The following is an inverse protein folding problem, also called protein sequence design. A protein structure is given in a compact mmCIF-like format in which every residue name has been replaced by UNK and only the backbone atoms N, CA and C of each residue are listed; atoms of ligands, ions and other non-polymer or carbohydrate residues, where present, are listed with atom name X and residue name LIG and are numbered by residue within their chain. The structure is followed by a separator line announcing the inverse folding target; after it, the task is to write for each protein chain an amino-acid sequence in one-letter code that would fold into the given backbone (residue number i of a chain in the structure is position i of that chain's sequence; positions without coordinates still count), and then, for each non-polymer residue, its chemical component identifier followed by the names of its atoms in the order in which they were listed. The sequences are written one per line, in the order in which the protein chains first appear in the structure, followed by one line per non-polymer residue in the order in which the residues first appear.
data_IF_574440255002
#
_entry.id   IF_574440255002
#
_cell.length_a   1.000
_cell.length_b   1.000
_cell.length_c   1.000
_cell.angle_alpha   90.00
_cell.angle_beta   90.00
_cell.angle_gamma   90.00
#
_symmetry.space_group_name_H-M   'P 1'
#
loop_
_entity.id
_entity.type
_entity.pdbx_description
1 polymer ?
#
# COMPACT_ATOMS: atom_id res chain seq x y z
N UNK A 1 12.98 16.16 -1.84
CA UNK A 1 13.80 14.53 -2.17
C UNK A 1 14.71 15.01 -3.78
N UNK A 2 16.21 14.43 -3.34
CA UNK A 2 17.10 14.95 -5.23
C UNK A 2 16.44 13.48 -5.98
N UNK A 3 15.87 13.86 -7.16
CA UNK A 3 15.58 13.42 -8.28
C UNK A 3 17.08 12.25 -8.51
N UNK A 4 18.46 12.57 -8.67
CA UNK A 4 19.70 12.08 -8.63
C UNK A 4 19.74 11.17 -7.60
N UNK A 5 19.61 10.87 -6.45
CA UNK A 5 19.46 9.81 -5.78
C UNK A 5 18.75 8.40 -5.89
N UNK A 6 17.21 8.97 -6.68
CA UNK A 6 16.41 8.01 -6.45
C UNK A 6 16.74 7.54 -8.11
N UNK A 7 17.19 8.33 -9.00
CA UNK A 7 17.96 7.38 -9.95
C UNK A 7 19.07 6.47 -9.63
N UNK A 8 19.47 6.96 -9.29
CA UNK A 8 21.21 6.18 -8.57
C UNK A 8 20.64 4.51 -8.05
N UNK A 9 19.77 4.67 -7.05
CA UNK A 9 19.17 3.97 -6.29
C UNK A 9 18.66 2.74 -8.01
N UNK A 10 17.77 3.34 -8.42
CA UNK A 10 16.80 2.39 -9.35
C UNK A 10 18.10 2.14 -10.78
N UNK A 11 18.86 2.92 -11.02
CA UNK A 11 19.87 2.09 -12.21
C UNK A 11 20.72 1.05 -11.28
N UNK A 12 20.92 0.95 -9.74
CA UNK A 12 21.85 -0.13 -9.40
C UNK A 12 21.02 -0.85 -8.63
N UNK A 13 19.50 -1.45 -9.26
CA UNK A 13 19.00 -1.89 -8.56
C UNK A 13 18.60 -2.36 -7.17
N UNK A 14 18.82 -1.23 -6.10
CA UNK A 14 18.83 -1.17 -5.13
C UNK A 14 16.75 -0.66 -4.15
N UNK A 15 16.26 -1.76 -4.97
CA UNK A 15 14.90 -1.83 -4.92
C UNK A 15 14.19 -1.25 -3.25
N UNK A 16 14.93 -1.98 -2.25
CA UNK A 16 14.43 -1.46 -1.10
C UNK A 16 14.74 -0.39 -0.73
N UNK A 17 15.76 0.42 -1.21
CA UNK A 17 16.16 1.65 -0.51
C UNK A 17 15.35 2.82 -1.63
N UNK A 18 15.03 2.54 -2.55
CA UNK A 18 14.48 3.17 -3.87
C UNK A 18 12.93 3.12 -3.47
N UNK A 19 12.35 2.15 -2.14
CA UNK A 19 10.76 1.87 -2.11
C UNK A 19 10.84 2.41 -0.51
N UNK A 20 12.11 2.70 0.34
CA UNK A 20 11.79 3.32 1.42
C UNK A 20 11.87 5.05 1.45
N UNK A 21 12.86 4.99 0.24
CA UNK A 21 12.64 6.68 0.00
C UNK A 21 11.46 7.44 -1.13
N UNK A 22 10.69 6.09 -1.85
CA UNK A 22 9.53 6.54 -2.17
C UNK A 22 8.37 6.16 -1.06
N UNK A 23 8.56 5.64 0.01
CA UNK A 23 7.45 5.43 1.35
C UNK A 23 7.78 6.99 1.84
N UNK A 24 8.90 7.43 2.13
CA UNK A 24 8.95 8.79 2.90
C UNK A 24 8.74 10.23 1.73
N UNK A 25 8.82 10.21 0.77
CA UNK A 25 8.01 10.94 0.27
C UNK A 25 7.10 11.31 -0.91
N UNK A 26 5.98 10.36 -0.45
CA UNK A 26 5.03 10.01 -1.15
C UNK A 26 4.39 8.82 0.14
N UNK A 27 4.15 9.50 1.28
CA UNK A 27 3.34 8.36 2.26
C UNK A 27 2.25 8.18 2.33
N UNK A 28 1.01 9.47 1.70
CA UNK A 28 -0.16 8.76 1.21
C UNK A 28 -0.32 7.72 -0.64
N UNK A 29 1.07 7.51 -0.73
CA UNK A 29 1.22 7.14 -2.26
C UNK A 29 1.14 8.19 -3.34
N UNK A 30 2.03 7.70 -4.45
CA UNK A 30 1.86 8.87 -5.35
C UNK A 30 0.41 8.57 -6.35
N UNK A 31 -0.48 10.09 -6.22
CA UNK A 31 -1.59 9.66 -7.21
C UNK A 31 -1.22 9.76 -8.41
N UNK A 32 -2.16 8.78 -9.08
CA UNK A 32 -2.83 8.44 -10.06
C UNK A 32 -2.86 6.91 -10.88
N UNK A 33 -3.29 6.74 -12.04
CA UNK A 33 -3.15 5.39 -12.35
C UNK A 33 -2.19 4.74 -12.68
N UNK A 34 -2.25 3.47 -13.06
CA UNK A 34 -1.09 2.34 -13.00
C UNK A 34 0.24 2.72 -14.00
N UNK A 35 -0.32 3.96 -14.91
CA UNK A 35 1.42 4.54 -15.89
C UNK A 35 2.02 5.78 -15.12
N UNK A 36 0.96 6.08 -13.83
CA UNK A 36 1.76 6.95 -12.84
C UNK A 36 2.91 7.18 -12.33
N UNK A 37 3.70 5.93 -11.95
CA UNK A 37 4.68 5.30 -11.56
C UNK A 37 5.61 5.22 -12.57
N UNK A 38 5.44 4.64 -13.72
CA UNK A 38 6.81 5.49 -14.90
C UNK A 38 6.68 6.43 -15.14
N UNK A 39 5.31 7.62 -15.12
CA UNK A 39 5.48 8.57 -15.69
C UNK A 39 6.70 9.58 -14.16
N UNK A 40 6.32 8.81 -13.42
CA UNK A 40 7.01 9.93 -12.19
C UNK A 40 8.57 9.04 -12.14
N UNK A 41 8.90 8.12 -12.56
CA UNK A 41 10.22 7.45 -12.84
C UNK A 41 11.06 8.54 -14.68
N UNK A 42 9.89 8.93 -14.97
CA UNK A 42 10.61 9.05 -16.37
C UNK A 42 10.79 10.68 -16.39
N UNK A 43 9.71 11.59 -16.01
CA UNK A 43 9.57 12.40 -15.75
C UNK A 43 10.43 13.54 -14.44
N UNK A 44 10.75 12.94 -13.26
CA UNK A 44 10.65 13.26 -11.99
C UNK A 44 12.15 13.18 -11.50
N UNK A 45 12.33 11.65 -11.97
CA UNK A 45 14.18 10.70 -11.68
C UNK A 45 14.83 10.65 -13.01
N UNK A 46 14.06 10.90 -14.42
CA UNK A 46 14.44 11.16 -15.84
C UNK A 46 15.48 10.22 -15.80
N UNK A 47 14.99 8.86 -15.71
CA UNK A 47 15.29 7.68 -16.35
C UNK A 47 14.76 7.40 -17.63
N UNK A 48 15.10 6.65 -18.62
CA UNK A 48 14.55 6.17 -20.23
C UNK A 48 13.53 5.56 -19.52
N UNK A 49 12.26 5.49 -20.65
CA UNK A 49 10.98 5.01 -20.49
C UNK A 49 11.54 2.96 -20.36
N UNK A 50 11.98 2.73 -20.72
CA UNK A 50 12.29 0.91 -21.07
C UNK A 50 12.83 0.57 -19.32
N UNK A 51 13.96 1.73 -19.14
CA UNK A 51 14.11 1.41 -17.69
C UNK A 51 13.19 1.29 -16.38
N UNK A 52 12.61 2.70 -16.90
CA UNK A 52 11.07 3.17 -15.35
C UNK A 52 10.66 2.07 -15.70
N UNK A 53 9.99 1.50 -16.60
CA UNK A 53 8.71 0.30 -17.14
C UNK A 53 9.49 -0.84 -16.25
N UNK A 54 10.82 -0.97 -16.12
CA UNK A 54 11.60 -2.51 -15.84
C UNK A 54 12.00 -2.17 -14.22
N UNK A 55 11.45 -0.86 -13.77
CA UNK A 55 12.29 -0.84 -12.26
C UNK A 55 10.29 -0.63 -11.71
N UNK A 56 9.63 -0.43 -12.15
CA UNK A 56 7.81 -0.03 -11.55
C UNK A 56 7.54 -1.64 -11.57
N UNK A 57 8.03 -2.50 -12.79
CA UNK A 57 7.47 -4.18 -12.62
C UNK A 57 8.68 -4.79 -11.79
N UNK A 58 9.69 -4.37 -11.48
CA UNK A 58 10.57 -4.92 -10.22
C UNK A 58 9.79 -4.58 -8.83
N UNK A 59 9.58 -3.26 -8.57
CA UNK A 59 9.10 -2.62 -7.22
C UNK A 59 7.62 -3.46 -7.32
N UNK A 60 7.13 -3.37 -7.94
CA UNK A 60 5.49 -4.32 -8.13
C UNK A 60 5.92 -5.82 -7.35
N UNK A 61 6.45 -6.57 -8.35
CA UNK A 61 6.64 -8.00 -8.22
C UNK A 61 7.51 -8.34 -7.21
N UNK A 62 8.72 -7.45 -6.73
CA UNK A 62 9.22 -7.55 -4.75
C UNK A 62 7.69 -6.89 -4.25
N UNK A 63 6.91 -6.67 -4.12
CA UNK A 63 6.20 -6.53 -3.24
C UNK A 63 5.99 -5.20 -2.45
N UNK A 64 6.91 -4.09 -3.08
CA UNK A 64 7.55 -2.96 -2.17
C UNK A 64 6.05 -1.76 -2.99
N UNK A 65 6.04 -1.49 -4.22
CA UNK A 65 4.79 -1.40 -4.38
C UNK A 65 3.45 -2.07 -5.09
N UNK A 66 2.46 -0.92 -4.81
CA UNK A 66 1.42 -1.55 -5.11
C UNK A 66 0.29 -0.57 -5.52
N UNK A 67 0.01 -0.68 -6.60
CA UNK A 67 -1.32 0.04 -7.52
C UNK A 67 -2.50 -0.59 -6.54
N UNK A 68 -3.39 0.57 -5.97
CA UNK A 68 -4.60 0.72 -5.67
C UNK A 68 -5.63 1.50 -6.95
N UNK A 69 -6.54 0.53 -7.61
CA UNK A 69 -7.16 0.79 -8.34
C UNK A 69 -8.78 1.17 -7.64
N UNK A 70 -8.71 2.48 -7.54
CA UNK A 70 -10.00 2.50 -6.97
C UNK A 70 -10.77 3.85 -7.04
N UNK A 71 -11.54 4.70 -6.05
CA UNK A 71 -11.90 5.87 -6.50
C UNK A 71 -10.70 6.89 -6.84
N UNK A 72 -9.74 6.75 -5.64
CA UNK A 72 -8.37 8.02 -5.66
C UNK A 72 -7.38 6.93 -6.21
N UNK A 73 -7.54 6.78 -7.23
CA UNK A 73 -6.08 5.56 -7.74
C UNK A 73 -4.79 6.27 -7.25
N UNK A 74 -3.96 5.30 -7.03
CA UNK A 74 -2.84 5.93 -6.10
C UNK A 74 -1.77 4.63 -6.76
N UNK A 75 -0.35 4.73 -6.29
CA UNK A 75 0.75 3.79 -5.88
C UNK A 75 1.15 3.95 -4.78
N UNK A 76 1.03 3.01 -3.36
CA UNK A 76 1.61 3.10 -2.56
C UNK A 76 2.38 2.09 -2.61
N UNK A 77 3.63 2.94 -1.49
CA UNK A 77 5.19 2.27 -0.97
C UNK A 77 5.48 1.70 0.06
N UNK A 78 5.82 0.74 0.00
CA UNK A 78 6.09 -0.05 1.82
C UNK A 78 7.37 -0.18 1.72
N UNK A 79 7.94 0.18 2.76
CA UNK A 79 9.41 0.23 3.03
C UNK A 79 9.95 -1.28 3.59
N UNK A 80 9.16 -2.57 3.62
CA UNK A 80 9.18 -3.81 3.39
C UNK A 80 8.74 -4.45 2.02
N UNK A 81 8.88 -5.71 1.76
CA UNK A 81 7.93 -6.11 0.94
C UNK A 81 6.77 -6.48 1.33
N UNK A 82 5.64 -6.92 1.27
CA UNK A 82 3.99 -6.90 1.64
C UNK A 82 3.67 -7.17 0.26
N UNK A 83 2.60 -8.21 1.11
CA UNK A 83 1.21 -9.07 -0.65
C UNK A 83 0.25 -8.51 0.34
N UNK A 84 -0.11 -7.40 -0.35
CA UNK A 84 -1.54 -6.40 -0.17
C UNK A 84 -2.96 -7.55 -0.31
N UNK A 85 -2.38 -8.17 -1.97
CA UNK A 85 -2.96 -9.33 -1.97
C UNK A 85 -3.66 -10.45 -0.92
N UNK A 86 -2.49 -10.47 0.00
CA UNK A 86 -2.64 -11.41 1.43
C UNK A 86 -3.71 -11.04 2.24
N UNK A 87 -3.34 -10.00 2.41
CA UNK A 87 -3.80 -8.67 3.45
C UNK A 87 -5.70 -8.95 2.86
N UNK A 88 -5.96 -8.61 2.11
CA UNK A 88 -6.79 -8.67 1.14
C UNK A 88 -7.60 -9.69 1.64
N UNK A 89 -7.05 -11.31 0.76
CA UNK A 89 -7.83 -12.23 1.31
C UNK A 89 -8.32 -12.60 2.62
N UNK A 90 -7.14 -12.37 3.33
CA UNK A 90 -7.28 -12.81 5.13
C UNK A 90 -8.30 -11.55 5.62
N UNK A 91 -8.66 -10.69 4.94
CA UNK A 91 -9.79 -9.47 5.26
C UNK A 91 -11.29 -9.89 5.20
N UNK A 92 -11.66 -10.32 3.74
CA UNK A 92 -12.63 -10.67 3.52
C UNK A 92 -12.62 -12.58 3.88
N UNK A 93 -11.99 -13.10 4.79
CA UNK A 93 -12.81 -14.12 5.49
C UNK A 93 -12.68 -14.05 6.83
N UNK A 94 -11.81 -13.23 7.41
CA UNK A 94 -11.44 -13.02 9.07
C UNK A 94 -11.80 -11.72 9.36
N UNK A 95 -12.54 -10.76 8.68
CA UNK A 95 -12.49 -9.42 8.94
C UNK A 95 -14.06 -9.43 10.29
N UNK A 96 -14.66 -10.19 10.34
CA UNK A 96 -15.68 -10.42 11.24
C UNK A 96 -14.89 -11.05 12.60
N UNK A 97 -13.94 -12.09 12.57
CA UNK A 97 -13.79 -12.45 13.57
C UNK A 97 -12.22 -11.75 14.44
N UNK A 98 -12.29 -10.66 13.85
CA UNK A 98 -10.92 -9.21 14.73
C UNK A 98 -11.87 -8.37 15.27
N UNK A 99 -12.54 -8.63 16.11
CA UNK A 99 -13.56 -7.94 16.55
C UNK A 99 -12.74 -7.44 18.15
N UNK A 100 -11.83 -6.02 17.80
CA UNK A 100 -11.54 -6.10 19.19
C UNK A 100 -12.01 -6.20 20.56
N UNK A 101 -11.94 -6.34 21.53
CA UNK A 101 -12.85 -6.36 22.76
C UNK A 101 -12.93 -4.77 23.23
N UNK A 102 -13.93 -3.82 22.84
CA UNK A 102 -14.60 -2.81 23.73
C UNK A 102 -13.83 -1.46 23.30
N UNK A 103 -12.49 -1.56 23.87
CA UNK A 103 -12.06 -0.55 24.65
C UNK A 103 -10.78 0.56 23.74
N UNK A 104 -9.89 -0.11 23.09
CA UNK A 104 -9.26 0.12 21.95
C UNK A 104 -8.94 1.38 21.33
N UNK A 105 -8.01 2.12 20.62
CA UNK A 105 -8.05 3.38 20.05
C UNK A 105 -8.31 2.31 18.47
N UNK A 106 -9.05 2.75 18.10
CA UNK A 106 -9.78 1.88 16.00
C UNK A 106 -8.77 1.48 15.44
N UNK A 107 -7.51 2.97 15.97
CA UNK A 107 -6.39 3.36 14.89
C UNK A 107 -5.29 2.09 15.06
N UNK A 108 -4.93 1.69 16.65
CA UNK A 108 -3.80 0.86 16.74
C UNK A 108 -4.29 -0.86 16.91
N UNK A 109 -6.16 -0.70 16.85
CA UNK A 109 -6.34 -1.95 16.68
C UNK A 109 -6.08 -2.29 15.12
N UNK A 110 -6.80 -1.18 14.33
CA UNK A 110 -6.46 -1.38 12.48
C UNK A 110 -4.43 -1.87 12.37
N UNK A 111 -3.70 -1.15 13.02
CA UNK A 111 -2.12 -1.64 12.90
C UNK A 111 -1.87 -2.63 13.46
N UNK A 112 -2.42 -3.18 14.55
CA UNK A 112 -2.17 -4.50 15.34
C UNK A 112 -2.55 -5.35 14.33
N UNK A 113 -3.67 -5.30 13.80
CA UNK A 113 -4.25 -6.45 12.80
C UNK A 113 -3.35 -6.80 11.42
N UNK A 114 -3.07 -5.04 10.53
CA UNK A 114 -2.31 -5.02 9.32
C UNK A 114 -0.58 -5.63 10.04
N UNK A 115 -0.36 -5.67 11.10
CA UNK A 115 1.08 -6.00 11.71
C UNK A 115 1.21 -7.29 11.55
N UNK A 116 -0.05 -8.05 12.38
CA UNK A 116 0.35 -9.56 12.61
C UNK A 116 -0.06 -10.40 11.47
N UNK A 117 -0.92 -9.55 10.61
CA UNK A 117 -1.61 -10.48 9.31
C UNK A 117 -0.34 -10.64 8.45
N UNK A 118 0.41 -8.97 8.10
CA UNK A 118 1.30 -9.48 7.12
C UNK A 118 3.18 -10.17 7.68
N UNK A 119 3.05 -10.00 9.32
CA UNK A 119 3.93 -10.28 9.81
C UNK A 119 4.94 -9.03 9.64
N UNK A 120 4.47 -7.51 9.74
CA UNK A 120 4.91 -6.65 9.79
C UNK A 120 5.50 -5.66 10.76
N UNK A 121 5.98 -4.87 11.48
CA UNK A 121 6.21 -3.96 12.03
C UNK A 121 4.74 -2.47 11.86
N UNK A 122 5.19 -2.02 13.02
CA UNK A 122 4.46 -1.52 12.92
C UNK A 122 4.31 -0.39 12.19
N UNK A 123 5.59 0.49 11.91
CA UNK A 123 6.14 1.72 10.53
C UNK A 123 4.93 1.04 9.03
N UNK A 124 5.64 -0.08 8.97
CA UNK A 124 4.60 -0.68 7.63
C UNK A 124 3.50 -0.83 7.77
N UNK A 125 2.79 -1.22 8.86
CA UNK A 125 1.12 -1.41 9.24
C UNK A 125 0.43 0.44 8.85
N UNK A 126 1.57 1.20 8.94
CA UNK A 126 1.02 2.97 9.17
C UNK A 126 0.93 3.27 7.93
N UNK A 127 2.39 2.58 6.92
CA UNK A 127 2.26 2.94 5.69
C UNK A 127 1.37 2.63 4.65
N UNK A 128 1.03 1.00 5.01
CA UNK A 128 -0.53 0.46 4.66
C UNK A 128 -1.45 1.10 5.01
N UNK A 129 -1.99 1.57 6.23
CA UNK A 129 -3.20 1.87 6.60
C UNK A 129 -3.54 3.88 6.13
N UNK A 130 -2.62 4.40 5.92
CA UNK A 130 -2.17 5.32 5.45
C UNK A 130 -2.60 5.55 3.68
N UNK A 131 -1.79 4.53 2.81
CA UNK A 131 -2.06 4.60 2.14
C UNK A 131 -3.36 3.66 1.38
N UNK A 132 -4.12 2.75 1.95
CA UNK A 132 -5.46 2.72 1.96
C UNK A 132 -6.23 3.66 2.15
N UNK A 133 -5.87 4.06 3.72
CA UNK A 133 -7.21 5.03 3.32
C UNK A 133 -7.37 6.75 2.68
N UNK A 134 -6.01 6.61 2.05
CA UNK A 134 -6.28 7.80 1.17
C UNK A 134 -6.71 7.18 -0.18
N UNK A 135 -6.63 5.71 -0.48
CA UNK A 135 -7.05 5.71 -1.36
C UNK A 135 -8.50 5.27 -1.39
N UNK A 136 -9.11 5.38 -0.40
CA UNK A 136 -10.89 5.44 0.04
C UNK A 136 -11.24 3.94 0.27
N UNK A 137 -10.01 3.43 0.67
CA UNK A 137 -9.68 1.50 0.95
C UNK A 137 -9.87 1.23 2.85
N UNK A 138 -9.87 2.53 3.20
CA UNK A 138 -10.05 2.57 4.87
C UNK A 138 -10.55 3.90 5.40
N UNK A 139 -11.75 3.51 6.32
CA UNK A 139 -11.99 4.61 6.89
C UNK A 139 -12.48 4.31 8.25
N UNK A 140 -12.29 5.48 9.54
CA UNK A 140 -12.94 5.47 10.59
C UNK A 140 -14.27 5.82 10.49
N UNK A 141 -14.99 4.98 10.79
CA UNK A 141 -16.63 4.92 10.42
C UNK A 141 -17.29 4.29 11.88
N UNK A 142 -18.62 4.85 12.47
CA UNK A 142 -19.25 4.01 13.42
C UNK A 142 -19.68 2.82 12.75
N UNK A 143 -19.24 1.46 13.74
CA UNK A 143 -19.89 0.44 13.64
C UNK A 143 -21.40 -0.36 14.41
N UNK A 144 -22.29 -0.25 13.30
CA UNK A 144 -23.86 -0.47 14.08
C UNK A 144 -23.72 -1.31 14.82
N UNK A 145 -23.12 -2.73 14.65
CA UNK A 145 -23.25 -4.22 15.21
C UNK A 145 -22.21 -4.12 16.31
N UNK A 146 -21.29 -3.56 16.53
CA UNK A 146 -20.60 -3.56 17.47
C UNK A 146 -20.75 -1.96 18.58
N UNK A 147 -21.57 -1.36 18.18
CA UNK A 147 -21.63 -0.19 19.06
C UNK A 147 -21.04 1.36 19.23
N UNK A 148 -19.56 1.08 18.73
CA UNK A 148 -18.30 1.57 18.43
C UNK A 148 -17.60 2.27 16.91
N UNK A 149 -16.67 2.98 17.09
CA UNK A 149 -15.99 3.67 15.79
C UNK A 149 -14.96 2.44 15.84
N UNK A 150 -15.15 2.64 14.31
CA UNK A 150 -13.59 1.42 13.47
C UNK A 150 -13.47 1.99 12.29
N UNK A 151 -12.32 1.18 12.42
CA UNK A 151 -11.55 0.71 10.80
C UNK A 151 -12.44 0.29 9.89
N UNK A 152 -13.27 0.69 8.70
CA UNK A 152 -14.07 0.11 8.12
C UNK A 152 -12.89 -0.17 6.68
N UNK A 153 -12.70 -1.39 6.13
CA UNK A 153 -11.86 -1.88 4.82
C UNK A 153 -12.84 -1.64 3.75
N UNK A 154 -12.59 -1.20 2.76
CA UNK A 154 -13.56 -1.23 1.48
C UNK A 154 -12.80 -1.69 0.46
N UNK A 155 -12.69 -3.13 0.32
CA UNK A 155 -12.04 -3.32 -1.30
C UNK A 155 -12.44 -3.77 -2.32
N UNK A 156 -12.31 -3.11 -3.25
CA UNK A 156 -13.15 -3.90 -4.29
C UNK A 156 -13.18 -4.78 -5.15
N UNK A 157 -13.84 -5.63 -5.44
CA UNK A 157 -13.40 -6.90 -6.19
C UNK A 157 -12.69 -6.92 -7.06
N UNK A 158 -12.04 -6.18 -8.14
CA UNK A 158 -11.05 -6.03 -9.04
C UNK A 158 -9.77 -6.65 -8.28
N UNK A 159 -9.51 -6.95 -7.22
CA UNK A 159 -8.70 -7.15 -6.18
C UNK A 159 -8.89 -8.91 -5.88
N UNK A 160 -10.40 -9.45 -5.94
CA UNK A 160 -10.67 -10.95 -5.95
C UNK A 160 -10.87 -11.45 -7.35
N UNK A 161 -10.80 -11.02 -8.51
CA UNK A 161 -11.62 -11.03 -9.53
C UNK A 161 -10.05 -11.83 -10.57
N UNK A 162 -8.88 -11.66 -10.17
CA UNK A 162 -7.91 -12.75 -10.15
C UNK A 162 -7.93 -14.29 -10.00
N UNK A 163 -8.74 -15.12 -10.46
CA UNK A 163 -9.19 -16.21 -10.57
C UNK A 163 -9.39 -16.70 -11.83
N UNK A 164 -8.93 -16.99 -12.64
CA UNK A 164 -8.35 -18.19 -13.83
C UNK A 164 -7.21 -18.05 -14.11
N UNK A 165 -6.93 -19.34 -13.67
CA UNK A 165 -5.56 -20.13 -14.24
C UNK A 165 -6.36 -21.09 -14.51
#
# INVERSE_FOLDING_TARGET
MQADALKKLAEAGRFEELARALAQAYPQGLVGEREALVTFLVNKVGLAHADAVRVAEALEAAGYAHHLPGERPRWIFTSKPVSLRALMRMLDQEYAEFVGEGDEDPREEALRFIASRLQVDRVVAEEILEGLAAAGYAELAYHAEAERDRYLFKFPEIFAMTYRV
#
